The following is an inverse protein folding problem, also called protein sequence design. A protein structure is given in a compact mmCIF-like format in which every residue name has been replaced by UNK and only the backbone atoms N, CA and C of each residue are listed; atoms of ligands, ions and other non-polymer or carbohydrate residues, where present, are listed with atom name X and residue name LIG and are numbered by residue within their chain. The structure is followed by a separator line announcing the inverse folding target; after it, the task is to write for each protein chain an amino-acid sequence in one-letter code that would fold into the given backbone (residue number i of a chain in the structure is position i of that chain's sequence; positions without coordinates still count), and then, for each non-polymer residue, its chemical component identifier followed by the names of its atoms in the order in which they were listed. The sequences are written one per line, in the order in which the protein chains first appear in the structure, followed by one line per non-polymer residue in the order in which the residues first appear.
data_IF_673058815925
#
_entry.id   IF_673058815925
#
_cell.length_a   1.000
_cell.length_b   1.000
_cell.length_c   1.000
_cell.angle_alpha   90.00
_cell.angle_beta   90.00
_cell.angle_gamma   90.00
#
_symmetry.space_group_name_H-M   'P 1'
#
loop_
_entity.id
_entity.type
_entity.pdbx_description
1 polymer ?
#
# COMPACT_ATOMS: atom_id res chain seq x y z
N UNK A 1 26.70 -3.77 21.17
CA UNK A 1 25.00 -3.89 21.30
C UNK A 1 24.48 -2.53 21.65
N UNK A 2 24.52 -1.48 20.78
CA UNK A 2 23.84 -0.58 21.26
C UNK A 2 22.97 0.30 19.86
N UNK A 3 22.20 -0.53 19.44
CA UNK A 3 21.13 0.52 18.51
C UNK A 3 19.54 -0.34 18.83
N UNK A 4 19.47 -0.69 19.89
CA UNK A 4 18.15 -1.40 20.21
C UNK A 4 16.96 0.38 20.69
N UNK A 5 17.59 1.76 20.03
CA UNK A 5 17.11 2.79 20.33
C UNK A 5 16.92 3.59 19.14
N UNK A 6 15.33 3.13 18.75
CA UNK A 6 14.71 4.00 18.04
C UNK A 6 13.33 3.04 17.70
N UNK A 7 13.37 1.48 18.17
CA UNK A 7 11.90 0.19 17.59
C UNK A 7 10.52 0.53 18.47
N UNK A 8 10.20 2.36 18.23
CA UNK A 8 8.86 2.16 19.05
C UNK A 8 7.80 2.79 18.18
N UNK A 9 7.87 2.89 17.39
CA UNK A 9 7.15 2.60 16.38
C UNK A 9 5.50 1.53 16.63
N UNK A 10 4.43 2.10 16.90
CA UNK A 10 3.56 1.48 17.76
C UNK A 10 3.52 -0.47 17.07
N UNK A 11 4.57 -1.23 17.51
CA UNK A 11 4.49 -2.27 16.77
C UNK A 11 2.90 -3.15 17.46
N UNK A 12 1.97 -3.57 16.66
CA UNK A 12 0.78 -4.59 17.27
C UNK A 12 0.64 -5.54 17.27
N UNK A 13 0.91 -5.96 18.06
CA UNK A 13 1.03 -7.60 18.23
C UNK A 13 -0.01 -8.44 18.83
N UNK A 14 -0.53 -9.43 18.15
CA UNK A 14 -1.64 -10.50 18.82
C UNK A 14 -1.54 -11.43 18.73
N UNK A 15 -1.60 -12.07 19.36
CA UNK A 15 -1.56 -14.11 19.36
C UNK A 15 -2.69 -14.67 19.78
N UNK A 16 -3.30 -15.71 18.84
CA UNK A 16 -4.41 -16.90 19.53
C UNK A 16 -3.75 -17.38 20.87
N UNK A 17 -4.68 -17.67 21.60
CA UNK A 17 -4.29 -18.17 23.07
C UNK A 17 -3.76 -19.89 22.96
N UNK A 18 -3.99 -20.56 21.63
CA UNK A 18 -3.32 -21.74 21.52
C UNK A 18 -2.04 -22.35 20.75
N UNK A 19 -1.32 -21.18 20.36
CA UNK A 19 -0.30 -20.51 19.38
C UNK A 19 -0.67 -20.57 18.07
N UNK A 20 -0.15 -19.65 17.02
CA UNK A 20 -0.53 -19.81 15.85
C UNK A 20 0.41 -20.66 14.70
N UNK A 21 -0.43 -21.64 14.20
CA UNK A 21 0.27 -22.38 13.21
C UNK A 21 0.75 -21.16 11.84
N UNK A 22 -0.31 -20.39 11.64
CA UNK A 22 0.25 -19.22 10.61
C UNK A 22 0.53 -17.84 11.43
N UNK A 23 1.22 -17.11 10.65
CA UNK A 23 1.81 -15.46 11.53
C UNK A 23 1.09 -15.01 10.15
N UNK A 24 0.59 -13.64 10.27
CA UNK A 24 0.72 -12.45 9.10
C UNK A 24 1.69 -11.42 9.81
N UNK A 25 1.86 -10.75 8.74
CA UNK A 25 3.29 -10.22 8.86
C UNK A 25 3.49 -9.19 7.89
N UNK A 26 3.12 -7.70 8.07
CA UNK A 26 3.09 -6.70 7.20
C UNK A 26 3.05 -5.04 7.73
N UNK A 27 2.58 -4.34 7.22
CA UNK A 27 2.65 -2.85 7.31
C UNK A 27 1.09 -2.16 7.93
N UNK A 28 1.19 -1.32 8.26
CA UNK A 28 -0.34 -0.16 8.45
C UNK A 28 -1.39 -0.83 8.01
N UNK A 29 -1.20 -1.08 6.83
CA UNK A 29 -2.50 -1.41 5.97
C UNK A 29 -3.37 -3.16 6.73
N UNK A 30 -2.67 -3.61 7.47
CA UNK A 30 -3.22 -4.97 7.87
C UNK A 30 -3.24 -4.62 9.55
N UNK A 31 -3.51 -3.60 10.33
CA UNK A 31 -2.92 -3.16 11.77
C UNK A 31 -4.59 -3.70 12.54
N UNK A 32 -5.75 -3.20 11.83
CA UNK A 32 -6.81 -3.55 12.11
C UNK A 32 -7.57 -5.23 11.60
N UNK A 33 -6.55 -5.94 10.73
CA UNK A 33 -7.22 -6.96 10.27
C UNK A 33 -7.80 -8.14 11.59
N UNK A 34 -6.76 -8.18 12.63
CA UNK A 34 -6.74 -9.17 13.63
C UNK A 34 -8.02 -9.06 14.46
N UNK A 35 -9.13 -7.46 14.48
CA UNK A 35 -10.66 -7.67 14.63
C UNK A 35 -11.20 -8.95 14.51
N UNK A 36 -11.14 -9.49 12.89
CA UNK A 36 -12.06 -10.22 12.27
C UNK A 36 -11.79 -11.74 12.24
N UNK A 37 -11.08 -11.74 13.44
CA UNK A 37 -10.21 -13.33 13.86
C UNK A 37 -10.44 -13.76 15.07
N UNK A 38 -11.16 -14.26 15.85
CA UNK A 38 -11.49 -14.78 17.05
C UNK A 38 -10.29 -15.70 17.82
N UNK A 39 -9.59 -14.97 18.81
CA UNK A 39 -8.13 -15.15 19.10
C UNK A 39 -8.21 -16.63 19.82
N UNK A 40 -9.46 -17.05 20.65
CA UNK A 40 -9.55 -18.54 21.07
C UNK A 40 -9.89 -19.59 19.87
N UNK A 41 -10.27 -19.03 18.49
CA UNK A 41 -10.05 -19.92 17.68
C UNK A 41 -8.54 -20.84 17.50
N UNK A 42 -8.00 -22.04 17.57
CA UNK A 42 -6.93 -22.64 17.25
C UNK A 42 -6.37 -22.28 16.07
N UNK A 43 -7.26 -21.89 15.07
CA UNK A 43 -6.89 -21.52 14.06
C UNK A 43 -6.57 -20.18 13.68
N UNK A 44 -6.95 -19.20 14.38
CA UNK A 44 -6.42 -17.63 14.15
C UNK A 44 -4.94 -17.54 14.17
N UNK A 45 -4.10 -16.54 13.16
CA UNK A 45 -3.05 -16.28 13.05
C UNK A 45 -2.70 -15.73 13.80
N UNK A 46 -1.16 -15.53 13.60
CA UNK A 46 -0.77 -14.57 14.80
C UNK A 46 -0.67 -13.25 13.67
N UNK A 47 -0.84 -12.01 14.60
CA UNK A 47 -0.92 -10.63 13.93
C UNK A 47 0.51 -9.76 14.18
N UNK A 48 1.56 -9.52 13.13
CA UNK A 48 2.73 -8.91 13.59
C UNK A 48 2.87 -7.47 12.60
N UNK A 49 2.31 -6.54 12.79
CA UNK A 49 2.13 -5.25 12.28
C UNK A 49 3.28 -4.12 12.46
N UNK A 50 3.40 -3.27 11.70
CA UNK A 50 4.85 -2.01 12.37
C UNK A 50 4.21 -1.09 11.13
N UNK A 51 3.61 -0.03 11.78
CA UNK A 51 2.83 0.89 10.99
C UNK A 51 4.36 1.82 10.13
N UNK A 52 4.22 1.69 8.96
CA UNK A 52 5.34 2.33 8.17
C UNK A 52 6.66 1.17 7.52
N UNK A 53 6.37 0.14 8.33
CA UNK A 53 7.63 -0.90 7.81
C UNK A 53 7.87 -1.11 6.61
N UNK A 54 8.63 -0.80 5.82
CA UNK A 54 9.94 -1.19 4.11
C UNK A 54 9.71 -2.93 4.61
N UNK A 55 10.33 -3.36 3.12
CA UNK A 55 10.93 -4.78 2.95
C UNK A 55 12.13 -5.40 4.05
N UNK A 56 12.81 -4.09 4.54
CA UNK A 56 13.93 -4.51 5.05
C UNK A 56 14.14 -4.66 6.19
N UNK A 57 12.38 -4.05 7.26
CA UNK A 57 11.86 -4.35 8.29
C UNK A 57 11.91 -5.51 8.86
N UNK A 58 11.14 -6.42 7.73
CA UNK A 58 10.81 -7.55 7.82
C UNK A 58 11.66 -8.69 8.89
N UNK A 59 13.05 -8.86 8.88
CA UNK A 59 13.85 -9.22 9.23
C UNK A 59 13.97 -9.48 11.32
N UNK A 60 13.61 -7.94 11.33
CA UNK A 60 13.56 -7.90 12.79
C UNK A 60 11.83 -8.26 13.18
N UNK A 61 10.94 -8.06 12.12
CA UNK A 61 9.44 -8.92 12.74
C UNK A 61 9.81 -10.06 12.79
N UNK A 62 10.55 -10.86 12.17
CA UNK A 62 10.40 -11.89 12.37
C UNK A 62 11.09 -12.76 13.15
N UNK A 63 11.68 -12.35 14.30
CA UNK A 63 12.04 -11.95 15.67
C UNK A 63 10.72 -12.65 16.52
N UNK A 64 9.35 -12.19 16.04
CA UNK A 64 8.54 -11.86 16.68
C UNK A 64 7.34 -13.08 16.22
N UNK A 65 8.14 -13.60 15.06
CA UNK A 65 7.07 -15.05 14.82
C UNK A 65 6.97 -16.93 15.53
N UNK A 66 6.48 -16.84 16.27
CA UNK A 66 6.58 -18.14 16.81
C UNK A 66 7.06 -19.41 16.54
N UNK A 67 8.18 -19.91 17.78
CA UNK A 67 8.62 -21.40 16.76
C UNK A 67 7.35 -21.98 16.79
N UNK A 68 7.29 -22.70 15.95
CA UNK A 68 6.20 -23.82 15.18
C UNK A 68 5.16 -23.04 14.09
N UNK A 69 5.30 -21.43 14.18
CA UNK A 69 4.60 -21.48 12.78
C UNK A 69 5.13 -22.52 11.38
N UNK A 70 4.21 -22.57 10.85
CA UNK A 70 4.25 -23.45 9.67
C UNK A 70 4.34 -22.22 8.43
N UNK A 71 3.61 -21.51 8.33
CA UNK A 71 3.19 -20.66 7.34
C UNK A 71 2.80 -19.25 7.74
N UNK A 72 3.38 -18.40 6.77
CA UNK A 72 3.39 -17.08 6.83
C UNK A 72 3.09 -16.05 5.61
N UNK A 73 1.96 -15.35 6.21
CA UNK A 73 1.34 -14.40 5.10
C UNK A 73 2.30 -12.84 5.28
N UNK A 74 3.10 -12.32 4.71
CA UNK A 74 3.96 -10.99 3.52
C UNK A 74 3.33 -10.02 3.12
N UNK A 75 2.53 -9.45 3.85
CA UNK A 75 1.81 -7.98 3.52
C UNK A 75 2.97 -6.61 3.64
N UNK A 76 3.73 -6.59 2.75
CA UNK A 76 5.04 -5.32 2.67
C UNK A 76 5.28 -4.87 1.04
N UNK A 77 5.98 -3.88 0.82
CA UNK A 77 5.99 -2.89 -0.37
C UNK A 77 5.74 -2.06 -0.35
N UNK A 78 4.50 -1.07 -0.03
CA UNK A 78 3.66 -0.39 0.05
C UNK A 78 4.49 0.64 0.73
N UNK A 79 5.59 0.84 1.01
CA UNK A 79 6.14 1.98 1.47
C UNK A 79 7.71 2.10 1.10
N UNK A 80 7.89 0.69 0.67
CA UNK A 80 9.28 0.92 -0.59
C UNK A 80 8.69 1.80 -1.78
N UNK A 81 7.54 1.32 -2.40
CA UNK A 81 7.26 1.60 -4.04
C UNK A 81 6.87 3.14 -3.34
N UNK A 82 6.69 3.49 -2.00
CA UNK A 82 6.35 5.27 -1.96
C UNK A 82 7.87 5.93 -1.77
N UNK A 83 8.89 5.29 -1.67
CA UNK A 83 10.27 5.95 -1.70
C UNK A 83 11.27 5.37 -2.83
N UNK A 84 10.87 4.13 -3.50
CA UNK A 84 11.73 3.45 -5.05
C UNK A 84 11.05 2.97 -5.34
N UNK A 85 11.19 2.86 -6.85
CA UNK A 85 10.83 2.60 -8.18
C UNK A 85 10.77 0.37 -8.32
N UNK A 86 10.00 0.00 -8.69
CA UNK A 86 9.14 -1.22 -8.81
C UNK A 86 10.83 -2.39 -8.75
N UNK A 87 11.88 -2.07 -9.86
CA UNK A 87 12.87 -2.95 -9.54
C UNK A 87 13.69 -2.71 -8.76
N UNK A 88 13.45 -1.70 -7.80
CA UNK A 88 14.54 -2.02 -6.99
C UNK A 88 13.80 -2.55 -5.41
N UNK A 89 12.54 -2.27 -5.44
CA UNK A 89 11.67 -3.02 -4.44
C UNK A 89 11.16 -4.39 -4.60
N UNK A 90 11.47 -4.67 -5.72
CA UNK A 90 11.25 -5.99 -6.51
C UNK A 90 12.60 -6.70 -5.53
N UNK A 91 13.80 -6.25 -6.00
CA UNK A 91 15.16 -7.42 -5.88
C UNK A 91 15.45 -6.84 -4.35
N UNK A 92 14.65 -5.84 -3.13
CA UNK A 92 14.52 -5.85 -2.13
C UNK A 92 13.98 -7.51 -1.58
N UNK A 93 12.89 -7.32 -1.88
CA UNK A 93 11.67 -8.78 -1.94
C UNK A 93 12.32 -10.03 -2.22
N UNK A 94 12.88 -10.00 -3.14
CA UNK A 94 13.36 -11.24 -3.68
C UNK A 94 14.44 -11.73 -2.39
N UNK A 95 15.87 -10.89 -1.95
CA UNK A 95 16.73 -10.75 -0.70
C UNK A 95 15.87 -11.15 0.54
N UNK A 96 14.54 -10.61 0.57
CA UNK A 96 13.57 -11.11 1.88
C UNK A 96 13.44 -12.44 2.13
N UNK A 97 13.27 -12.96 0.97
CA UNK A 97 12.25 -14.41 0.55
C UNK A 97 13.99 -15.49 0.81
N UNK A 98 14.71 -15.11 0.51
CA UNK A 98 16.20 -15.52 0.89
C UNK A 98 16.65 -15.89 2.02
N UNK A 99 16.04 -14.49 2.72
CA UNK A 99 16.65 -14.82 3.98
C UNK A 99 15.48 -15.34 5.07
N UNK A 100 14.18 -15.21 4.50
CA UNK A 100 13.19 -15.85 5.40
C UNK A 100 13.51 -17.79 4.99
N UNK A 101 13.79 -18.31 3.86
CA UNK A 101 14.45 -19.46 3.51
C UNK A 101 15.54 -19.92 4.29
N UNK A 102 16.61 -18.61 4.97
CA UNK A 102 17.72 -19.31 5.61
C UNK A 102 17.29 -18.82 6.81
N UNK A 103 16.92 -18.19 7.62
CA UNK A 103 17.30 -17.70 9.15
C UNK A 103 15.64 -18.89 9.41
N UNK A 104 14.38 -18.76 8.79
CA UNK A 104 13.69 -19.48 9.56
C UNK A 104 12.93 -20.89 8.61
N UNK A 105 13.80 -21.70 7.99
CA UNK A 105 13.51 -23.02 7.36
C UNK A 105 12.30 -23.52 7.98
N UNK A 106 11.79 -23.75 9.35
CA UNK A 106 10.62 -23.99 9.92
C UNK A 106 9.67 -23.67 9.32
N UNK A 107 9.58 -22.08 8.41
CA UNK A 107 8.56 -21.74 8.02
C UNK A 107 8.82 -22.50 6.67
N UNK A 108 7.77 -23.70 5.83
CA UNK A 108 7.64 -24.05 4.47
C UNK A 108 6.72 -23.18 3.36
N UNK A 109 5.83 -22.86 4.00
CA UNK A 109 5.16 -21.67 3.22
C UNK A 109 4.62 -20.57 3.51
N UNK A 110 5.16 -19.61 2.66
CA UNK A 110 5.05 -18.38 2.62
C UNK A 110 4.22 -17.79 1.26
N UNK A 111 3.48 -16.83 1.72
CA UNK A 111 2.02 -16.43 1.13
C UNK A 111 2.47 -14.55 0.80
N UNK A 112 3.06 -14.53 -0.30
CA UNK A 112 3.30 -13.05 -0.85
C UNK A 112 1.93 -12.38 -1.14
N UNK A 113 1.24 -11.50 -0.87
CA UNK A 113 0.25 -10.43 -0.89
C UNK A 113 0.56 -9.63 -2.00
N UNK A 114 -0.41 -8.98 -2.65
CA UNK A 114 -0.16 -8.05 -3.27
C UNK A 114 0.20 -6.61 -2.81
N UNK A 115 0.90 -6.12 -3.33
CA UNK A 115 0.97 -4.31 -2.60
C UNK A 115 -0.60 -3.35 -3.03
N UNK A 116 -0.98 -3.02 -2.12
CA UNK A 116 -2.28 -2.52 -2.37
C UNK A 116 -2.74 -0.77 -3.14
N UNK A 117 -3.60 -0.96 -4.15
CA UNK A 117 -3.26 0.27 -4.94
C UNK A 117 -3.69 1.35 -3.97
N UNK A 118 -3.51 2.69 -4.57
CA UNK A 118 -3.85 3.98 -3.40
C UNK A 118 -4.48 4.44 -4.38
N UNK A 119 -5.56 5.70 -3.63
CA UNK A 119 -6.63 6.62 -4.28
C UNK A 119 -6.44 7.90 -3.54
N UNK A 120 -6.71 8.80 -4.43
CA UNK A 120 -6.59 10.51 -4.11
C UNK A 120 -6.65 10.46 -2.55
N UNK A 121 -6.03 11.28 -2.08
CA UNK A 121 -6.55 11.65 -0.31
C UNK A 121 -7.35 12.50 -0.46
N UNK A 122 -8.75 12.19 0.33
CA UNK A 122 -9.92 13.28 0.25
C UNK A 122 -9.79 14.06 1.19
N UNK A 123 -8.61 13.88 2.31
CA UNK A 123 -8.19 14.88 3.13
C UNK A 123 -7.19 16.10 2.91
N UNK A 124 -7.10 16.09 1.77
CA UNK A 124 -5.50 16.96 1.39
C UNK A 124 -6.66 17.74 0.64
N UNK A 125 -6.30 19.34 0.77
CA UNK A 125 -6.52 20.49 0.33
C UNK A 125 -6.14 20.65 -1.50
N UNK A 126 -5.17 19.69 -1.15
CA UNK A 126 -4.58 19.49 -2.91
C UNK A 126 -4.37 18.27 -3.50
N UNK A 127 -5.05 18.22 -4.61
CA UNK A 127 -4.79 16.98 -5.28
C UNK A 127 -3.68 16.31 -5.46
N UNK A 128 -3.63 14.91 -5.19
CA UNK A 128 -2.22 14.30 -4.89
C UNK A 128 -2.52 12.97 -5.97
N UNK A 129 -3.53 13.37 -7.74
CA UNK A 129 -3.49 12.60 -8.30
C UNK A 129 -1.88 12.22 -8.89
N UNK A 130 -1.42 13.06 -9.26
CA UNK A 130 0.30 12.68 -10.05
C UNK A 130 1.04 11.31 -8.88
N UNK A 131 1.04 11.88 -7.90
CA UNK A 131 1.96 10.65 -7.38
C UNK A 131 0.97 9.58 -7.28
N UNK A 132 -0.49 9.40 -6.86
CA UNK A 132 -0.81 8.40 -6.93
C UNK A 132 -1.08 7.27 -7.87
N UNK A 133 -1.33 8.27 -9.33
CA UNK A 133 -1.31 7.41 -10.63
C UNK A 133 0.73 6.61 -10.83
N UNK A 134 1.48 7.41 -10.32
CA UNK A 134 2.81 6.71 -10.45
C UNK A 134 3.05 5.29 -9.46
N UNK A 135 2.73 5.85 -7.88
CA UNK A 135 2.65 4.87 -7.45
C UNK A 135 1.69 3.31 -7.96
N UNK A 136 0.67 3.96 -8.32
CA UNK A 136 0.18 2.62 -9.04
C UNK A 136 0.55 2.13 -10.08
N UNK A 137 1.44 2.71 -10.59
CA UNK A 137 2.37 2.08 -12.39
C UNK A 137 3.03 1.25 -11.38
N UNK A 138 3.64 2.10 -10.53
CA UNK A 138 5.27 0.87 -9.95
C UNK A 138 4.32 -0.15 -9.03
N UNK A 139 3.49 -0.22 -8.18
CA UNK A 139 2.65 -1.12 -7.60
C UNK A 139 2.48 -2.72 -8.59
N UNK A 140 1.58 -1.72 -9.71
CA UNK A 140 1.21 -2.89 -10.65
C UNK A 140 2.50 -3.71 -11.41
N UNK A 141 3.60 -2.58 -11.58
CA UNK A 141 4.94 -3.35 -12.03
C UNK A 141 5.49 -4.19 -11.31
N UNK A 142 6.00 -4.14 -10.14
CA UNK A 142 6.02 -4.89 -8.63
C UNK A 142 5.11 -6.19 -8.92
N UNK A 143 3.80 -5.99 -8.38
CA UNK A 143 3.16 -7.19 -8.23
C UNK A 143 2.71 -8.05 -9.65
N UNK A 144 2.98 -7.78 -10.62
CA UNK A 144 3.31 -8.29 -11.66
C UNK A 144 4.60 -9.10 -11.62
N UNK A 145 5.76 -8.56 -11.18
CA UNK A 145 6.62 -9.44 -10.93
C UNK A 145 6.70 -10.29 -9.65
N UNK A 146 6.28 -10.17 -8.88
CA UNK A 146 5.93 -11.04 -7.72
C UNK A 146 5.00 -12.41 -7.84
N UNK A 147 4.21 -12.13 -9.46
CA UNK A 147 3.83 -13.07 -9.19
C UNK A 147 4.07 -13.89 -10.25
N UNK A 148 5.25 -13.90 -10.58
CA UNK A 148 6.35 -14.17 -11.47
C UNK A 148 7.04 -15.23 -10.18
N UNK A 149 7.90 -14.19 -9.46
CA UNK A 149 8.91 -14.94 -8.83
C UNK A 149 7.97 -16.15 -7.63
N UNK A 150 6.49 -16.25 -7.13
CA UNK A 150 5.78 -17.00 -6.39
C UNK A 150 5.77 -18.29 -6.89
N UNK A 151 5.76 -18.23 -8.55
CA UNK A 151 5.53 -19.54 -9.68
C UNK A 151 6.69 -19.82 -10.00
N UNK A 152 7.75 -19.19 -10.15
CA UNK A 152 9.39 -19.66 -9.62
C UNK A 152 9.59 -20.59 -9.10
N UNK A 153 9.77 -19.59 -7.40
CA UNK A 153 9.87 -20.74 -6.43
C UNK A 153 8.78 -21.34 -5.09
N UNK A 154 9.47 -22.90 -5.30
CA UNK A 154 9.02 -23.81 -4.18
C UNK A 154 8.48 -23.25 -3.05
N UNK A 155 6.91 -23.34 -2.25
CA UNK A 155 6.92 -23.29 -1.05
C UNK A 155 6.09 -21.58 -0.98
N UNK A 156 6.57 -20.61 -2.25
CA UNK A 156 6.10 -19.65 -2.23
C UNK A 156 4.84 -19.50 -3.20
N UNK A 157 3.95 -19.14 -2.42
CA UNK A 157 2.49 -18.62 -2.99
C UNK A 157 1.85 -17.06 -3.56
N UNK A 158 1.27 -16.51 -4.07
CA UNK A 158 1.02 -15.56 -4.75
C UNK A 158 -0.31 -15.16 -3.93
N UNK A 159 -0.69 -14.31 -3.46
CA UNK A 159 -2.16 -13.78 -2.62
C UNK A 159 -2.84 -12.29 -3.28
N UNK A 160 -3.91 -12.55 -4.18
CA UNK A 160 -4.27 -11.53 -5.02
C UNK A 160 -5.57 -11.17 -4.41
N UNK A 161 -6.06 -10.23 -3.21
CA UNK A 161 -7.01 -9.81 -2.17
C UNK A 161 -8.10 -9.05 -3.51
N UNK A 162 -8.34 -9.47 -5.00
CA UNK A 162 -8.94 -8.58 -5.96
C UNK A 162 -10.04 -7.43 -5.52
N UNK A 163 -8.94 -6.33 -4.48
CA UNK A 163 -8.99 -4.91 -4.49
C UNK A 163 -9.47 -4.30 -5.55
N UNK A 164 -8.65 -4.20 -6.48
CA UNK A 164 -9.00 -3.49 -7.70
C UNK A 164 -9.66 -3.97 -8.62
N UNK A 165 -10.60 -4.94 -8.39
CA UNK A 165 -12.17 -5.50 -8.65
C UNK A 165 -12.99 -4.17 -8.72
N UNK A 166 -12.81 -3.66 -7.16
CA UNK A 166 -13.74 -3.21 -6.88
C UNK A 166 -13.77 -1.15 -6.83
N UNK A 167 -14.06 0.06 -6.77
CA UNK A 167 -14.02 1.34 -6.92
C UNK A 167 -13.43 1.31 -5.18
N UNK A 168 -12.32 2.65 -5.77
CA UNK A 168 -11.16 2.26 -4.48
C UNK A 168 -12.20 2.85 -3.52
N UNK A 169 -12.88 3.72 -3.57
CA UNK A 169 -13.74 4.76 -2.51
C UNK A 169 -14.44 3.66 -1.58
N UNK A 170 -14.74 2.33 -2.00
CA UNK A 170 -15.49 1.06 -1.21
C UNK A 170 -14.73 0.56 -0.10
N UNK A 171 -13.96 0.18 -0.78
CA UNK A 171 -12.33 -0.39 -0.04
C UNK A 171 -11.37 0.39 0.82
N UNK A 172 -11.27 1.69 0.36
CA UNK A 172 -10.21 2.96 1.24
C UNK A 172 -10.24 3.96 1.87
N UNK A 173 -9.74 4.15 3.04
CA UNK A 173 -9.99 5.25 3.80
C UNK A 173 -10.38 6.28 3.07
N UNK A 174 -10.53 7.58 3.32
CA UNK A 174 -10.44 9.04 2.83
C UNK A 174 -9.02 9.10 3.23
N UNK A 175 -7.89 8.64 3.26
CA UNK A 175 -6.43 9.24 3.15
C UNK A 175 -5.98 8.36 1.92
N UNK A 176 -6.78 7.85 1.05
CA UNK A 176 -6.57 7.03 -0.21
C UNK A 176 -5.33 5.88 0.22
N UNK A 177 -5.05 5.25 1.54
CA UNK A 177 -3.97 4.85 1.36
C UNK A 177 -4.78 3.14 2.30
N UNK A 178 -4.42 3.45 3.44
CA UNK A 178 -5.19 2.64 4.26
C UNK A 178 -6.73 1.57 3.95
N UNK A 179 -6.93 0.81 3.88
CA UNK A 179 -8.11 0.54 3.60
C UNK A 179 -9.04 0.37 4.98
N UNK A 180 -10.32 0.67 4.00
CA UNK A 180 -11.11 1.04 4.97
C UNK A 180 -12.06 0.57 5.98
N UNK A 181 -13.20 0.22 6.63
CA UNK A 181 -13.43 -0.80 7.37
C UNK A 181 -14.14 -2.23 6.30
N UNK A 182 -14.52 -1.74 5.49
CA UNK A 182 -15.16 -2.73 4.50
C UNK A 182 -13.91 -2.88 3.56
N UNK A 183 -12.99 -2.61 3.40
CA UNK A 183 -11.70 -2.90 3.09
C UNK A 183 -10.78 -3.77 3.99
N UNK A 184 -10.63 -3.62 5.21
CA UNK A 184 -10.44 -4.74 6.24
C UNK A 184 -10.54 -6.03 6.07
N UNK A 185 -12.43 -5.58 6.15
CA UNK A 185 -13.58 -7.14 5.87
C UNK A 185 -13.39 -7.79 5.05
N UNK A 186 -12.88 -7.29 3.35
CA UNK A 186 -12.62 -7.80 2.16
C UNK A 186 -11.08 -8.65 2.62
N UNK A 187 -10.17 -8.38 3.00
CA UNK A 187 -9.11 -8.32 3.32
C UNK A 187 -9.15 -9.79 4.23
N UNK A 188 -9.57 -9.60 5.45
CA UNK A 188 -10.10 -10.88 6.06
C UNK A 188 -10.73 -11.95 5.70
N UNK A 189 -11.46 -11.90 4.77
CA UNK A 189 -12.21 -13.00 3.86
C UNK A 189 -11.79 -13.75 3.39
N UNK A 190 -10.71 -12.63 2.91
CA UNK A 190 -9.72 -13.79 1.35
C UNK A 190 -8.82 -14.59 2.55
N UNK A 191 -7.95 -13.42 3.46
CA UNK A 191 -6.96 -14.72 4.30
C UNK A 191 -7.69 -15.92 4.87
N UNK A 192 -8.99 -15.24 5.30
CA UNK A 192 -10.19 -16.63 6.47
C UNK A 192 -10.42 -17.66 5.51
N UNK A 193 -10.25 -17.75 3.33
CA UNK A 193 -10.88 -18.53 2.76
C UNK A 193 -9.32 -19.59 2.31
N UNK A 194 -8.26 -18.32 2.08
CA UNK A 194 -6.94 -19.11 2.22
C UNK A 194 -6.56 -19.93 3.31
N UNK A 195 -6.75 -19.80 4.61
CA UNK A 195 -6.83 -20.55 5.46
C UNK A 195 -7.42 -21.79 5.73
N UNK A 196 -8.58 -21.88 5.40
CA UNK A 196 -9.82 -23.00 5.07
C UNK A 196 -9.22 -24.02 4.26
N UNK A 197 -8.64 -23.39 2.85
CA UNK A 197 -7.72 -24.16 1.76
C UNK A 197 -7.09 -25.09 2.23
N UNK A 198 -5.99 -24.65 3.25
CA UNK A 198 -4.55 -25.13 3.69
C UNK A 198 -4.90 -26.62 4.74
N UNK A 199 -6.15 -26.05 5.18
CA UNK A 199 -6.94 -27.61 6.05
C UNK A 199 -7.55 -28.38 5.37
N UNK A 200 -7.83 -28.07 4.30
CA UNK A 200 -8.52 -29.39 3.79
C UNK A 200 -7.32 -30.11 3.34
N UNK A 201 -7.64 -31.61 4.01
CA UNK A 201 -6.58 -32.32 3.73
C UNK A 201 -6.60 -32.44 1.78
N UNK A 202 -5.61 -32.35 0.98
CA UNK A 202 -5.64 -32.51 -0.29
C UNK A 202 -6.28 -33.64 -0.35
N UNK A 203 -7.50 -33.54 -1.23
CA UNK A 203 -8.34 -34.16 -2.51
C UNK A 203 -7.20 -33.43 -2.96
N UNK A 204 -6.47 -34.57 -4.27
CA UNK A 204 -5.76 -34.31 -5.32
C UNK A 204 -6.55 -33.61 -6.80
N UNK A 205 -7.61 -32.78 -6.30
CA UNK A 205 -7.94 -31.94 -7.32
C UNK A 205 -8.29 -30.53 -7.74
N UNK A 206 -6.66 -30.39 -7.33
CA UNK A 206 -6.48 -28.97 -7.84
C UNK A 206 -7.09 -28.56 -9.27
N UNK A 207 -7.65 -28.26 -9.50
CA UNK A 207 -8.40 -27.58 -10.86
C UNK A 207 -7.18 -27.31 -11.98
N UNK A 208 -6.64 -28.25 -12.56
CA UNK A 208 -5.79 -27.79 -13.51
C UNK A 208 -6.51 -26.35 -14.45
N UNK A 209 -7.83 -26.24 -14.21
CA UNK A 209 -8.61 -25.44 -14.76
C UNK A 209 -8.81 -24.78 -13.89
N UNK A 210 -8.82 -23.72 -13.07
CA UNK A 210 -8.65 -22.43 -12.97
C UNK A 210 -9.58 -21.91 -14.04
N UNK A 211 -10.95 -21.70 -14.39
CA UNK A 211 -11.79 -21.20 -15.64
C UNK A 211 -10.69 -20.07 -15.87
N UNK A 212 -9.91 -19.97 -17.04
CA UNK A 212 -9.62 -18.83 -17.57
C UNK A 212 -10.86 -17.86 -17.69
N UNK A 213 -11.03 -16.75 -17.03
CA UNK A 213 -12.43 -15.97 -17.22
C UNK A 213 -12.65 -16.58 -19.20
N UNK A 214 -13.75 -16.75 -19.18
CA UNK A 214 -14.02 -16.85 -20.57
C UNK A 214 -13.77 -15.81 -21.36
N UNK A 215 -13.01 -15.26 -22.68
CA UNK A 215 -12.66 -14.47 -23.42
C UNK A 215 -13.82 -13.64 -23.67
N UNK A 216 -15.07 -13.63 -23.26
CA UNK A 216 -16.24 -12.67 -23.60
C UNK A 216 -16.77 -12.43 -22.23
N UNK A 217 -16.41 -13.23 -21.07
CA UNK A 217 -17.74 -12.78 -19.89
C UNK A 217 -16.68 -11.68 -18.92
N UNK A 218 -16.25 -11.41 -19.33
CA UNK A 218 -15.80 -9.39 -18.78
C UNK A 218 -15.50 -8.79 -20.11
N UNK A 219 -16.88 -8.46 -21.27
CA UNK A 219 -16.72 -7.14 -21.38
C UNK A 219 -16.43 -6.06 -20.53
N UNK A 220 -15.32 -5.95 -20.63
CA UNK A 220 -14.92 -4.16 -19.57
C UNK A 220 -16.00 -3.62 -20.84
N UNK A 221 -17.33 -3.64 -20.03
CA UNK A 221 -17.47 -1.92 -20.03
C UNK A 221 -16.69 -1.31 -19.51
N UNK A 222 -16.05 -0.48 -20.83
CA UNK A 222 -14.98 0.90 -20.20
C UNK A 222 -15.46 1.14 -19.32
N UNK A 223 -15.75 0.95 -17.84
CA UNK A 223 -15.96 2.23 -17.02
C UNK A 223 -14.70 3.45 -16.88
N UNK A 224 -15.24 4.46 -17.29
CA UNK A 224 -14.69 5.58 -18.30
C UNK A 224 -12.87 5.02 -17.12
N UNK A 225 -12.16 5.18 -17.97
CA UNK A 225 -11.10 5.09 -17.72
C UNK A 225 -10.82 6.62 -16.57
N UNK A 226 -10.43 6.05 -15.89
CA UNK A 226 -9.84 7.39 -14.53
C UNK A 226 -9.25 8.30 -15.46
N UNK A 227 -8.68 8.57 -16.20
CA UNK A 227 -8.66 9.63 -17.14
C UNK A 227 -9.82 10.32 -18.42
N UNK A 228 -10.69 9.08 -18.59
CA UNK A 228 -11.54 10.06 -18.82
C UNK A 228 -12.96 10.68 -18.14
N UNK A 229 -12.59 10.18 -16.41
CA UNK A 229 -13.19 11.10 -15.52
C UNK A 229 -12.76 12.38 -15.57
N UNK A 230 -11.68 12.28 -15.44
CA UNK A 230 -10.47 13.53 -15.41
C UNK A 230 -10.74 14.84 -17.11
N UNK A 231 -11.07 14.52 -17.90
CA UNK A 231 -11.33 14.82 -19.27
C UNK A 231 -12.32 15.98 -19.29
N UNK A 232 -13.58 15.34 -18.41
CA UNK A 232 -14.71 16.34 -18.23
C UNK A 232 -14.67 17.45 -17.63
N UNK A 233 -14.12 17.02 -16.49
CA UNK A 233 -13.94 18.35 -15.30
C UNK A 233 -12.76 19.70 -16.04
N UNK A 234 -11.85 19.16 -17.31
CA UNK A 234 -10.63 20.26 -17.40
C UNK A 234 -11.40 20.75 -18.49
N UNK A 235 -12.82 20.19 -19.45
CA UNK A 235 -13.47 21.51 -20.34
C UNK A 235 -14.19 22.00 -20.00
N UNK A 236 -14.75 22.00 -18.48
CA UNK A 236 -15.65 22.68 -17.82
C UNK A 236 -15.08 23.93 -17.07
N UNK A 237 -13.40 23.78 -17.02
CA UNK A 237 -12.81 24.90 -16.53
C UNK A 237 -12.50 26.17 -17.81
N UNK A 238 -12.64 25.49 -18.96
CA UNK A 238 -12.22 26.42 -19.92
C UNK A 238 -13.50 27.39 -20.54
N UNK A 239 -14.85 27.28 -19.98
CA UNK A 239 -16.02 28.19 -20.29
C UNK A 239 -16.75 28.66 -19.35
N UNK A 240 -15.81 29.64 -18.65
CA UNK A 240 -15.97 30.65 -17.72
C UNK A 240 -15.07 31.87 -17.62
N UNK A 241 -14.68 32.28 -18.72
CA UNK A 241 -13.34 33.74 -18.81
C UNK A 241 -14.19 34.48 -19.99
N UNK A 242 -15.19 34.80 -20.18
CA UNK A 242 -15.60 36.43 -21.00
C UNK A 242 -16.39 37.16 -20.46
N UNK A 243 -16.23 38.26 -19.58
CA UNK A 243 -16.51 39.34 -19.54
C UNK A 243 -15.52 40.64 -19.85
N UNK A 244 -15.25 41.43 -20.41
CA UNK A 244 -14.20 42.52 -20.60
C UNK A 244 -15.20 43.84 -19.74
N UNK A 245 -14.00 44.54 -19.08
CA UNK A 245 -14.41 45.77 -18.71
C UNK A 245 -13.06 46.88 -18.96
N UNK A 246 -13.60 47.76 -20.27
CA UNK A 246 -12.56 48.23 -20.47
C UNK A 246 -11.69 49.39 -19.87
N UNK A 247 -10.63 49.55 -20.49
CA UNK A 247 -9.76 50.52 -20.59
C UNK A 247 -9.73 52.10 -20.30
N UNK A 248 -8.82 52.67 -19.33
CA UNK A 248 -8.57 53.84 -19.36
C UNK A 248 -7.44 54.48 -19.46
N UNK A 249 -7.22 54.95 -19.96
CA UNK A 249 -5.41 56.02 -20.32
C UNK A 249 -5.91 57.04 -19.92
N UNK A 250 -4.79 57.68 -18.78
CA UNK A 250 -5.11 59.79 -19.44
C UNK A 250 -3.38 58.92 -18.50
N UNK A 251 -2.20 59.81 -19.19
CA UNK A 251 -1.16 60.23 -18.63
C UNK A 251 -0.73 61.38 -18.04
N UNK A 252 0.56 61.90 -17.96
CA UNK A 252 1.29 61.98 -16.83
C UNK A 252 1.10 63.60 -16.40
N UNK A 253 2.29 63.76 -15.18
CA UNK A 253 2.26 65.27 -14.80
C UNK A 253 3.62 64.56 -13.53
N UNK A 254 4.97 64.70 -13.53
CA UNK A 254 5.91 65.95 -13.48
C UNK A 254 6.93 65.85 -12.11
N UNK A 255 7.88 66.31 -12.03
CA UNK A 255 8.75 65.80 -11.03
C UNK A 255 8.89 66.73 -10.00
N UNK A 256 9.52 66.69 -9.16
CA UNK A 256 10.49 66.99 -8.15
C UNK A 256 11.31 66.48 -6.94
N UNK A 257 12.44 66.23 -7.09
CA UNK A 257 13.74 65.54 -6.48
C UNK A 257 13.95 67.38 -5.41
N UNK A 258 15.27 66.81 -4.81
CA UNK A 258 15.13 66.12 -3.31
C UNK A 258 16.02 67.30 -2.33
N UNK A 259 15.82 66.23 -0.79
CA UNK A 259 17.18 66.93 0.13
C UNK A 259 17.32 65.55 1.20
N UNK A 260 18.63 65.03 0.93
CA UNK A 260 19.60 65.10 1.88
C UNK A 260 19.40 65.40 3.33
N UNK A 261 19.96 64.68 4.26
CA UNK A 261 20.47 64.48 5.73
C UNK A 261 20.55 63.03 6.27
N UNK A 262 22.33 62.95 6.25
CA UNK A 262 23.27 62.73 6.49
C UNK A 262 23.13 61.85 7.77
N UNK A 263 24.35 60.79 8.75
CA UNK A 263 24.59 60.74 9.40
C UNK A 263 24.49 59.26 10.47
N UNK A 264 25.49 58.90 10.40
CA UNK A 264 25.69 57.60 11.30
C UNK A 264 26.54 58.02 12.78
N UNK A 265 27.11 57.03 13.83
CA UNK A 265 26.81 55.75 13.75
C UNK A 265 27.02 55.59 15.35
N UNK A 266 26.92 53.88 15.96
CA UNK A 266 27.41 53.73 16.95
C UNK A 266 26.79 53.80 18.68
N UNK A 267 26.76 52.97 19.09
CA UNK A 267 27.43 51.86 19.76
C UNK A 267 26.46 51.50 21.03
N UNK A 268 27.55 50.72 22.51
CA UNK A 268 27.23 49.29 22.44
C UNK A 268 26.45 48.57 23.58
N UNK A 269 26.18 47.77 23.59
CA UNK A 269 26.18 46.86 24.76
C UNK A 269 25.37 45.39 24.83
#
# INVERSE_FOLDING_TARGET
MAAARAFRKQLTWRFPIHGASTAIVGDSQLMYLHQHFDPASPHSPAFICQPGACIDDIGELLDFVSKGTSSLILHIGTNDLANTDAPTAFNRYVALLDCIRHERPDIPTVFATLVLPRAPNQRLRRHNWRAVRRFNFEAREFNLRLLSLCHEREGVFYVNHRIDALPPWTVLAADGLHPSFAGVSLLAWNIYNLLLDLRRPYINNWPEHVPQPEAGAYELRETPSYSQALRRDSSDATCRGGKEKKMNQAAPETAAAPSTGQHTPSGPL
#
